data_IF_854671973606
#
_entry.id   IF_854671973606
#
_cell.length_a   1.000
_cell.length_b   1.000
_cell.length_c   1.000
_cell.angle_alpha   90.00
_cell.angle_beta   90.00
_cell.angle_gamma   90.00
#
_symmetry.space_group_name_H-M   'P 1'
#
loop_
_entity.id
_entity.type
_entity.pdbx_description
1 polymer ?
#
# COMPACT_ATOMS: atom_id res chain seq x y z
N UNK A 1 -0.89 27.27 -2.06
CA UNK A 1 0.18 27.26 -3.15
C UNK A 1 0.89 26.14 -2.42
N UNK A 2 1.39 25.27 -2.78
CA UNK A 2 1.70 23.78 -2.81
C UNK A 2 3.30 24.21 -2.15
N UNK A 3 3.82 23.63 -1.14
CA UNK A 3 5.11 23.71 -0.68
C UNK A 3 5.89 22.47 -1.52
N UNK A 4 7.04 22.44 -1.60
CA UNK A 4 8.05 21.47 -2.13
C UNK A 4 8.64 21.44 -1.01
N UNK A 5 8.55 19.67 -0.53
CA UNK A 5 9.53 19.64 0.39
C UNK A 5 10.22 18.04 0.18
N UNK A 6 11.84 18.23 -0.18
CA UNK A 6 13.03 17.46 -0.17
C UNK A 6 13.29 16.52 1.12
N UNK A 7 12.92 15.28 0.63
CA UNK A 7 13.08 14.27 2.08
C UNK A 7 14.87 14.82 2.11
N UNK A 8 15.24 14.96 3.28
CA UNK A 8 16.57 15.44 3.81
C UNK A 8 16.97 13.66 4.43
N UNK A 9 18.55 13.39 3.61
CA UNK A 9 19.43 12.07 3.80
C UNK A 9 19.63 12.18 4.99
N UNK A 10 20.02 13.31 5.64
CA UNK A 10 20.68 12.59 6.89
C UNK A 10 19.57 13.10 8.01
N UNK A 11 18.28 12.22 7.97
CA UNK A 11 17.08 12.03 8.47
C UNK A 11 17.26 10.34 8.19
N UNK A 12 17.87 9.81 8.11
CA UNK A 12 17.86 8.46 7.65
C UNK A 12 17.89 7.66 9.39
N UNK A 13 16.82 6.29 9.09
CA UNK A 13 16.25 5.66 9.68
C UNK A 13 16.93 4.40 8.87
N UNK A 14 18.00 3.78 9.52
CA UNK A 14 18.89 2.41 9.12
C UNK A 14 17.73 1.56 9.63
N UNK A 15 17.84 0.19 8.71
CA UNK A 15 16.75 -1.01 9.10
C UNK A 15 17.80 -1.97 9.21
N UNK A 16 19.40 -2.09 9.05
CA UNK A 16 19.51 -3.26 9.16
C UNK A 16 19.46 -3.66 7.61
N UNK A 17 20.22 -4.96 7.69
CA UNK A 17 19.82 -6.21 6.65
C UNK A 17 18.66 -6.55 5.57
N UNK A 18 17.58 -5.45 6.11
CA UNK A 18 16.51 -5.47 5.36
C UNK A 18 16.48 -4.61 3.52
N UNK A 19 15.66 -5.11 2.82
CA UNK A 19 15.91 -4.47 1.55
C UNK A 19 14.82 -4.16 1.05
N UNK A 20 13.76 -3.71 1.62
CA UNK A 20 12.16 -3.27 1.08
C UNK A 20 11.55 -3.05 2.31
N UNK A 21 10.57 -1.85 2.55
CA UNK A 21 9.41 -1.60 3.15
C UNK A 21 8.24 -1.26 2.37
N UNK A 22 6.92 -2.29 2.88
CA UNK A 22 5.61 -1.80 2.00
C UNK A 22 4.66 -0.99 2.87
N UNK A 23 5.03 -1.45 4.12
CA UNK A 23 3.82 -0.43 4.89
C UNK A 23 4.99 0.13 6.16
N UNK A 24 4.49 0.99 7.06
CA UNK A 24 4.66 2.13 7.75
C UNK A 24 3.34 2.20 8.72
N UNK A 25 3.90 2.40 10.08
CA UNK A 25 2.87 2.75 10.93
C UNK A 25 3.26 3.38 12.09
N UNK A 26 2.39 4.14 12.80
CA UNK A 26 2.95 4.59 13.78
C UNK A 26 2.03 4.52 14.86
N UNK A 27 2.44 4.06 15.82
CA UNK A 27 1.66 3.76 17.67
C UNK A 27 2.45 4.18 18.63
N UNK A 28 2.05 4.98 19.86
CA UNK A 28 2.69 5.25 21.08
C UNK A 28 4.13 6.13 20.60
N UNK A 29 3.88 7.05 19.40
CA UNK A 29 5.02 7.31 19.85
C UNK A 29 6.36 6.71 19.18
N UNK A 30 6.10 5.05 17.93
CA UNK A 30 7.35 4.26 17.94
C UNK A 30 6.32 4.41 16.48
N UNK A 31 7.37 3.93 15.49
CA UNK A 31 7.59 3.99 14.23
C UNK A 31 7.81 2.49 14.36
N UNK A 32 6.95 1.53 13.37
CA UNK A 32 6.39 0.23 12.85
C UNK A 32 6.74 0.12 11.09
N UNK A 33 7.77 -0.76 10.56
CA UNK A 33 7.73 -1.18 9.39
C UNK A 33 7.63 -2.76 8.88
N UNK A 34 6.70 -2.86 7.98
CA UNK A 34 6.94 -4.03 7.10
C UNK A 34 8.20 -4.44 6.36
N UNK A 35 8.94 -4.92 7.04
CA UNK A 35 10.39 -5.27 5.77
C UNK A 35 10.49 -6.87 5.91
N UNK A 36 11.48 -6.77 4.37
CA UNK A 36 11.66 -8.19 4.19
C UNK A 36 13.04 -7.98 3.72
N UNK A 37 13.81 -9.03 3.45
CA UNK A 37 14.76 -10.13 3.47
C UNK A 37 15.39 -9.81 1.64
N UNK A 38 14.92 -9.13 0.88
CA UNK A 38 15.38 -9.36 -0.25
C UNK A 38 15.32 -10.49 -1.09
N UNK A 39 15.44 -11.32 -0.66
CA UNK A 39 14.88 -12.58 -1.17
C UNK A 39 13.87 -12.61 -2.17
N UNK A 40 14.09 -13.98 -3.39
CA UNK A 40 12.46 -14.55 -4.27
C UNK A 40 11.09 -14.96 -2.99
N UNK A 41 10.20 -14.41 -3.50
CA UNK A 41 8.93 -14.74 -2.60
C UNK A 41 9.27 -15.88 -1.52
N UNK A 42 9.34 -16.90 -2.63
CA UNK A 42 8.93 -18.42 -1.93
C UNK A 42 9.95 -18.83 -0.84
N UNK A 43 11.24 -17.94 -0.95
CA UNK A 43 12.11 -17.87 -0.03
C UNK A 43 12.21 -16.41 1.02
N UNK A 44 11.63 -15.61 0.96
CA UNK A 44 11.24 -14.49 1.43
C UNK A 44 10.93 -14.41 2.79
N UNK A 45 11.22 -13.85 3.87
CA UNK A 45 11.10 -13.93 5.23
C UNK A 45 10.43 -12.12 5.23
N UNK A 46 9.47 -11.82 5.82
CA UNK A 46 9.60 -10.64 6.17
C UNK A 46 9.05 -10.16 7.98
N UNK A 47 9.77 -9.01 8.46
CA UNK A 47 9.41 -8.88 9.57
C UNK A 47 8.85 -7.70 10.19
N UNK A 48 7.95 -7.99 10.67
CA UNK A 48 6.96 -6.13 11.83
C UNK A 48 8.30 -5.84 12.37
N UNK A 49 8.77 -4.77 12.12
CA UNK A 49 10.36 -4.37 12.52
C UNK A 49 9.88 -3.00 13.51
N UNK A 50 10.40 -3.07 15.02
CA UNK A 50 9.84 -1.25 15.67
C UNK A 50 11.03 -0.71 15.57
N UNK A 51 10.59 0.78 15.34
CA UNK A 51 12.55 1.30 15.94
C UNK A 51 11.91 2.79 16.44
N UNK A 52 13.13 2.55 17.31
CA UNK A 52 13.10 3.12 18.38
C UNK A 52 14.29 4.65 18.58
N UNK A 53 14.33 4.96 17.17
CA UNK A 53 15.24 6.01 17.04
C UNK A 53 16.68 5.42 16.83
N UNK A 54 17.13 4.77 16.64
CA UNK A 54 18.27 4.05 16.19
C UNK A 54 18.61 2.58 16.06
N UNK A 55 17.50 1.95 16.23
CA UNK A 55 17.50 0.49 16.36
C UNK A 55 16.75 -0.28 15.75
N UNK A 56 16.42 -1.07 14.45
CA UNK A 56 15.34 -2.14 14.12
C UNK A 56 15.10 -3.03 14.76
N UNK A 57 14.29 -3.45 15.68
CA UNK A 57 14.35 -4.46 16.00
C UNK A 57 12.32 -5.80 15.76
N UNK A 58 12.78 -6.60 14.81
CA UNK A 58 11.96 -7.54 14.93
C UNK A 58 10.69 -8.15 16.06
N UNK A 59 10.01 -7.43 15.58
CA UNK A 59 8.62 -8.40 16.96
C UNK A 59 7.58 -9.31 16.50
N UNK A 60 8.18 -9.21 15.47
CA UNK A 60 6.59 -10.55 14.52
C UNK A 60 7.82 -10.92 13.14
N UNK A 61 7.89 -11.94 12.92
CA UNK A 61 8.21 -12.79 11.88
C UNK A 61 7.46 -13.31 10.68
N UNK A 62 7.19 -13.59 9.29
CA UNK A 62 6.42 -14.14 8.47
C UNK A 62 6.45 -14.73 7.62
N UNK A 63 6.90 -16.04 7.07
CA UNK A 63 7.40 -16.54 5.40
C UNK A 63 6.35 -15.51 4.24
N UNK A 64 7.08 -15.48 3.35
CA UNK A 64 6.59 -14.29 2.16
C UNK A 64 6.43 -13.17 2.43
N UNK A 65 6.05 -12.08 1.64
CA UNK A 65 5.80 -10.91 1.77
C UNK A 65 4.96 -10.47 2.84
N UNK A 66 5.08 -9.77 4.10
CA UNK A 66 4.04 -8.56 4.46
C UNK A 66 4.10 -7.46 4.23
N UNK A 67 2.78 -7.05 3.18
CA UNK A 67 2.36 -6.45 2.28
C UNK A 67 1.85 -5.19 3.08
N UNK A 68 1.06 -5.08 4.29
CA UNK A 68 0.90 -4.59 5.11
C UNK A 68 0.53 -4.81 6.73
N UNK A 69 0.41 -3.73 7.22
CA UNK A 69 -0.57 -3.83 8.76
C UNK A 69 -1.24 -2.54 9.10
N UNK A 70 -1.98 -2.95 10.39
CA UNK A 70 -2.90 -1.90 11.20
C UNK A 70 -2.88 -2.55 12.26
N UNK A 71 -2.71 -1.69 13.80
CA UNK A 71 -3.15 -1.60 14.72
C UNK A 71 -4.74 -1.45 15.37
N UNK A 72 -5.30 -2.45 15.76
CA UNK A 72 -6.23 -2.21 16.76
C UNK A 72 -6.32 -1.43 17.79
N UNK A 73 -7.65 -1.06 18.28
CA UNK A 73 -7.86 -0.75 19.78
C UNK A 73 -7.24 -1.23 21.04
N UNK A 74 -6.95 -2.79 20.75
CA UNK A 74 -6.79 -3.46 21.32
C UNK A 74 -5.16 -4.01 21.65
N UNK A 75 -4.58 -3.22 20.66
CA UNK A 75 -2.93 -3.09 20.37
C UNK A 75 -2.71 -4.65 19.41
N UNK A 76 -3.55 -5.06 19.13
CA UNK A 76 -3.51 -6.50 18.52
C UNK A 76 -2.91 -5.81 16.82
N UNK A 77 -2.23 -6.76 16.02
CA UNK A 77 -2.12 -6.23 14.60
C UNK A 77 -3.05 -7.43 13.80
N UNK A 78 -3.15 -5.99 12.57
CA UNK A 78 -3.93 -7.34 11.79
C UNK A 78 -2.95 -6.90 10.04
N UNK A 79 -2.82 -7.96 10.18
CA UNK A 79 -1.60 -8.13 8.87
C UNK A 79 -1.76 -8.70 7.43
N UNK A 80 -1.59 -8.27 6.00
CA UNK A 80 -1.92 -8.85 5.01
C UNK A 80 -0.15 -9.70 4.57
N UNK A 81 -0.53 -11.01 4.38
CA UNK A 81 0.35 -11.78 4.42
C UNK A 81 0.44 -12.20 2.16
N UNK A 82 1.62 -12.30 1.87
CA UNK A 82 1.64 -12.95 0.54
C UNK A 82 2.18 -13.53 -0.02
N UNK A 83 1.95 -15.41 0.32
CA UNK A 83 2.96 -16.25 -0.12
C UNK A 83 2.97 -16.64 -1.42
N UNK A 84 3.26 -17.85 -1.91
CA UNK A 84 3.33 -18.04 -3.31
C UNK A 84 1.77 -19.25 -3.30
N UNK A 85 1.56 -19.00 -2.45
CA UNK A 85 -0.31 -20.14 -2.80
C UNK A 85 -1.42 -18.69 -2.91
N UNK A 86 -0.77 -17.68 -2.51
CA UNK A 86 -2.21 -16.13 -2.48
C UNK A 86 -1.71 -15.41 -1.36
N UNK A 87 -2.47 -14.75 -1.33
CA UNK A 87 -2.70 -13.94 0.01
C UNK A 87 -3.71 -14.24 0.97
N UNK A 88 -2.94 -13.69 2.21
CA UNK A 88 -4.11 -14.16 3.65
C UNK A 88 -4.09 -12.97 4.27
N UNK A 89 -5.21 -12.69 4.69
CA UNK A 89 -5.33 -11.52 6.29
C UNK A 89 -5.14 -12.52 7.18
N UNK A 90 -3.53 -12.22 8.41
CA UNK A 90 -3.71 -12.64 9.72
C UNK A 90 -4.09 -11.44 10.81
N UNK A 91 -3.59 -12.19 11.43
CA UNK A 91 -3.92 -11.23 13.14
C UNK A 91 -2.84 -11.48 14.19
N UNK A 92 -2.24 -11.00 14.58
CA UNK A 92 -0.93 -11.49 15.78
C UNK A 92 -1.30 -10.62 17.32
N UNK A 93 -1.94 -11.21 18.22
CA UNK A 93 -2.23 -10.78 19.42
C UNK A 93 -1.04 -9.87 20.15
N UNK A 94 -1.36 -8.86 20.79
CA UNK A 94 -0.70 -8.02 21.10
C UNK A 94 0.01 -8.64 22.24
N UNK A 95 -0.23 -9.23 23.13
CA UNK A 95 0.35 -10.37 24.21
C UNK A 95 1.51 -11.14 23.74
N UNK A 96 1.47 -11.71 22.96
CA UNK A 96 2.11 -12.92 22.26
C UNK A 96 3.05 -12.72 20.79
N UNK A 97 2.92 -11.21 20.48
CA UNK A 97 3.77 -10.94 19.28
C UNK A 97 5.16 -11.78 19.54
N UNK A 98 5.48 -12.20 18.21
CA UNK A 98 6.89 -13.55 18.04
C UNK A 98 6.38 -14.91 18.09
N UNK A 99 4.84 -15.21 18.24
CA UNK A 99 4.28 -16.15 18.12
C UNK A 99 4.07 -16.59 16.67
N UNK A 100 3.01 -17.64 16.25
CA UNK A 100 2.93 -17.64 15.16
C UNK A 100 1.60 -16.72 15.33
N UNK A 101 1.56 -16.17 13.98
CA UNK A 101 0.32 -15.82 13.64
C UNK A 101 -0.88 -16.49 13.12
N UNK A 102 -2.20 -15.79 13.50
CA UNK A 102 -3.34 -16.92 13.25
C UNK A 102 -3.76 -15.98 11.80
N UNK A 103 -4.08 -17.38 10.74
CA UNK A 103 -4.97 -16.81 9.45
C UNK A 103 -6.28 -16.78 9.68
N UNK A 104 -6.75 -15.69 9.34
CA UNK A 104 -8.39 -15.46 9.41
C UNK A 104 -9.06 -15.41 8.12
N UNK A 105 -8.55 -14.91 7.04
CA UNK A 105 -9.15 -15.33 5.72
C UNK A 105 -7.87 -15.42 4.74
N UNK A 106 -8.27 -16.89 4.57
CA UNK A 106 -7.05 -17.23 3.35
C UNK A 106 -7.92 -17.23 2.19
N UNK A 107 -9.16 -17.59 1.75
CA UNK A 107 -9.72 -17.35 0.89
C UNK A 107 -10.96 -17.18 0.79
N UNK A 108 -11.88 -16.56 -0.28
CA UNK A 108 -13.09 -16.41 -0.82
C UNK A 108 -13.87 -17.17 -1.11
N UNK A 109 -15.29 -17.33 -1.64
CA UNK A 109 -15.76 -18.35 -1.86
C UNK A 109 -15.18 -19.64 -2.71
N UNK A 110 -14.48 -20.04 -1.95
CA UNK A 110 -13.72 -21.09 -1.94
C UNK A 110 -12.66 -21.16 -3.28
N UNK A 111 -11.98 -19.80 -3.39
CA UNK A 111 -11.15 -19.14 -4.16
C UNK A 111 -9.68 -18.75 -3.24
N UNK A 112 -8.76 -18.74 -3.43
CA UNK A 112 -7.32 -18.45 -2.84
C UNK A 112 -7.35 -17.00 -2.73
N UNK A 113 -7.02 -15.92 -2.02
CA UNK A 113 -7.18 -14.43 -2.48
C UNK A 113 -5.77 -14.09 -2.85
N UNK A 114 -5.83 -13.28 -4.10
CA UNK A 114 -5.02 -12.69 -5.07
C UNK A 114 -3.69 -11.98 -4.23
N UNK A 115 -3.50 -11.13 -4.68
CA UNK A 115 -2.32 -10.26 -4.42
C UNK A 115 -2.92 -9.55 -3.11
N UNK A 116 -2.52 -9.37 -2.51
CA UNK A 116 -3.15 -8.36 -0.68
C UNK A 116 -2.01 -7.51 -0.49
N UNK A 117 -2.60 -6.65 -0.32
CA UNK A 117 -1.28 -5.09 -0.57
C UNK A 117 -1.34 -4.08 0.83
N UNK A 118 -2.99 -3.98 1.21
CA UNK A 118 -3.13 -2.90 2.35
C UNK A 118 -3.90 -3.54 3.32
N UNK A 119 -3.89 -3.08 4.43
CA UNK A 119 -4.98 -3.18 6.03
C UNK A 119 -5.29 -2.03 6.39
N UNK A 120 -6.53 -1.73 6.67
CA UNK A 120 -7.01 -0.89 7.91
C UNK A 120 -8.04 -1.35 8.48
N UNK A 121 -7.72 -0.73 10.22
CA UNK A 121 -8.89 -0.97 11.06
C UNK A 121 -9.55 0.26 11.20
N UNK A 122 -10.92 0.37 11.52
CA UNK A 122 -11.89 1.54 11.99
C UNK A 122 -12.16 1.53 12.91
N UNK A 123 -12.37 3.09 13.85
CA UNK A 123 -12.81 2.88 15.01
C UNK A 123 -13.78 2.25 15.79
N UNK A 124 -14.04 1.04 14.86
CA UNK A 124 -15.63 0.46 15.01
C UNK A 124 -14.47 -1.04 15.29
N UNK A 125 -13.77 -0.95 14.83
CA UNK A 125 -12.98 -2.64 15.02
C UNK A 125 -12.90 -3.15 13.60
N UNK A 126 -13.75 -3.05 12.44
CA UNK A 126 -13.79 -3.58 11.35
C UNK A 126 -12.30 -3.61 10.73
N UNK A 127 -11.88 -4.49 9.73
CA UNK A 127 -10.62 -4.78 9.52
C UNK A 127 -11.04 -4.65 7.91
N UNK A 128 -10.67 -3.39 6.79
CA UNK A 128 -10.70 -3.50 5.69
C UNK A 128 -9.45 -3.92 5.26
N UNK A 129 -9.70 -4.68 4.26
CA UNK A 129 -8.28 -4.92 3.41
C UNK A 129 -8.04 -5.32 1.70
N UNK A 130 -7.42 -4.90 1.19
CA UNK A 130 -7.05 -4.53 -0.16
C UNK A 130 -6.36 -6.24 -0.95
N UNK A 131 -7.28 -6.27 -2.04
CA UNK A 131 -6.76 -7.21 -3.21
C UNK A 131 -5.95 -6.26 -4.44
N UNK A 132 -5.12 -6.46 -4.34
CA UNK A 132 -4.67 -5.60 -5.54
C UNK A 132 -4.85 -5.61 -6.66
N UNK A 133 -4.48 -7.00 -7.31
CA UNK A 133 -4.84 -8.02 -7.82
C UNK A 133 -5.54 -9.36 -8.07
N UNK A 134 -6.11 -10.39 -8.32
CA UNK A 134 -6.43 -11.64 -8.81
C UNK A 134 -5.56 -12.38 -9.07
N UNK A 135 -4.56 -12.27 -9.47
CA UNK A 135 -3.22 -12.66 -10.17
C UNK A 135 -1.79 -12.63 -10.21
N UNK A 136 -1.19 -13.04 -10.26
CA UNK A 136 0.69 -12.60 -10.29
C UNK A 136 0.84 -12.53 -8.30
N UNK A 137 -0.05 -12.91 -7.88
CA UNK A 137 0.35 -13.29 -6.57
C UNK A 137 1.73 -14.02 -6.21
N UNK A 138 2.34 -15.09 -7.61
CA UNK A 138 2.59 -16.11 -6.87
C UNK A 138 4.43 -15.71 -6.89
N UNK A 139 4.86 -14.28 -7.56
CA UNK A 139 6.12 -13.51 -7.52
C UNK A 139 5.86 -12.19 -6.47
N UNK A 140 4.77 -11.94 -6.25
CA UNK A 140 5.29 -11.20 -4.67
C UNK A 140 3.96 -9.99 -5.30
N UNK A 141 3.81 -8.52 -4.37
CA UNK A 141 3.15 -7.60 -4.61
C UNK A 141 4.00 -7.16 -5.60
N UNK A 142 4.76 -6.53 -5.88
CA UNK A 142 5.55 -5.66 -7.16
C UNK A 142 5.04 -6.04 -8.21
N UNK A 143 5.95 -7.70 -8.49
CA UNK A 143 4.86 -8.08 -9.52
C UNK A 143 3.84 -8.12 -10.15
N UNK A 144 2.82 -8.47 -9.12
CA UNK A 144 1.19 -8.67 -9.36
C UNK A 144 0.63 -6.79 -9.94
N UNK A 145 1.31 -5.76 -8.91
CA UNK A 145 0.88 -4.19 -9.24
C UNK A 145 1.61 -4.04 -10.66
N UNK A 146 2.57 -4.55 -11.27
CA UNK A 146 2.98 -4.30 -12.77
C UNK A 146 2.10 -5.08 -13.75
N UNK A 147 1.94 -6.31 -13.30
CA UNK A 147 1.22 -7.23 -14.34
C UNK A 147 -0.47 -6.61 -14.24
N UNK A 148 -1.10 -5.93 -12.92
CA UNK A 148 -2.44 -5.86 -13.39
C UNK A 148 -2.31 -4.27 -14.01
N UNK A 149 -1.13 -3.20 -13.91
CA UNK A 149 -0.87 -2.02 -14.63
C UNK A 149 -0.92 -2.29 -15.76
N UNK A 150 0.21 -3.56 -16.39
CA UNK A 150 0.64 -3.66 -17.83
C UNK A 150 -1.35 -3.93 -18.37
N UNK A 151 -2.24 -5.38 -17.85
CA UNK A 151 -3.05 -5.95 -18.36
C UNK A 151 -4.47 -5.01 -17.80
N UNK A 152 -4.26 -3.80 -17.38
CA UNK A 152 -5.89 -3.52 -17.12
C UNK A 152 -6.72 -3.77 -16.78
N UNK A 153 -6.59 -4.86 -16.19
CA UNK A 153 -7.91 -5.90 -16.41
C UNK A 153 -8.71 -5.33 -15.05
N UNK A 154 -9.01 -4.66 -14.20
CA UNK A 154 -9.25 -4.13 -12.81
C UNK A 154 -10.14 -5.35 -12.16
N UNK A 155 -8.66 -6.14 -11.65
CA UNK A 155 -9.91 -7.31 -11.03
C UNK A 155 -9.41 -6.77 -9.40
N UNK A 156 -9.15 -5.58 -9.12
CA UNK A 156 -8.55 -5.43 -7.67
C UNK A 156 -10.06 -5.27 -6.89
N UNK A 157 -9.84 -5.67 -5.68
CA UNK A 157 -11.36 -5.91 -4.69
C UNK A 157 -10.64 -4.89 -3.28
N UNK A 158 -11.57 -4.38 -3.20
CA UNK A 158 -11.81 -4.52 -1.44
C UNK A 158 -12.68 -4.82 -0.75
N UNK A 159 -12.26 -5.35 0.85
CA UNK A 159 -12.65 -6.26 1.38
C UNK A 159 -12.84 -5.33 3.01
N UNK A 160 -14.21 -5.79 3.60
CA UNK A 160 -14.16 -5.37 4.94
C UNK A 160 -14.49 -7.32 5.92
N UNK A 161 -13.31 -6.91 6.88
CA UNK A 161 -13.79 -8.19 7.98
C UNK A 161 -14.05 -8.02 8.94
N UNK A 162 -15.47 -8.86 9.68
CA UNK A 162 -16.35 -8.15 10.92
C UNK A 162 -15.96 -9.06 11.53
N UNK A 163 -14.31 -8.95 12.69
CA UNK A 163 -14.41 -9.79 13.53
C UNK A 163 -15.18 -10.39 14.70
N UNK A 164 -16.63 -9.87 14.99
CA UNK A 164 -17.26 -10.22 16.09
C UNK A 164 -18.21 -11.14 15.32
N UNK A 165 -18.62 -10.57 13.86
CA UNK A 165 -19.61 -11.98 13.63
C UNK A 165 -18.67 -12.79 12.64
N UNK A 166 -17.33 -12.91 12.08
CA UNK A 166 -16.58 -13.57 11.32
C UNK A 166 -16.89 -13.97 10.28
N UNK A 167 -17.27 -12.53 9.49
CA UNK A 167 -18.01 -12.84 8.00
C UNK A 167 -17.10 -11.63 7.00
N UNK A 168 -16.74 -11.70 6.16
CA UNK A 168 -16.20 -11.08 4.82
C UNK A 168 -17.03 -10.09 3.91
N UNK A 169 -17.24 -8.90 3.44
CA UNK A 169 -18.10 -8.69 2.53
C UNK A 169 -17.44 -7.73 1.46
N UNK A 170 -17.85 -7.75 0.54
CA UNK A 170 -16.68 -6.79 -0.26
C UNK A 170 -17.35 -5.69 -0.06
N UNK A 171 -16.30 -4.54 -0.08
CA UNK A 171 -16.73 -2.94 -0.18
C UNK A 171 -16.44 -2.76 -1.62
N UNK A 172 -15.44 -3.05 -2.45
CA UNK A 172 -15.58 -1.90 -4.01
C UNK A 172 -14.65 -2.49 -4.69
N UNK A 173 -15.19 -3.16 -5.64
CA UNK A 173 -14.70 -4.29 -7.00
C UNK A 173 -13.68 -2.86 -8.16
N UNK A 174 -13.33 -3.75 -9.20
CA UNK A 174 -13.12 -3.36 -10.29
C UNK A 174 -12.17 -1.66 -10.08
N UNK A 175 -11.16 -1.79 -8.95
CA UNK A 175 -10.12 -1.47 -8.85
C UNK A 175 -8.75 -1.68 -9.70
N UNK A 176 -8.12 -1.02 -10.49
CA UNK A 176 -6.91 -1.55 -11.72
C UNK A 176 -5.33 -1.34 -10.61
N UNK A 177 -5.67 -2.13 -9.67
CA UNK A 177 -3.92 -2.46 -8.85
C UNK A 177 -4.86 -1.33 -7.36
N UNK A 178 -5.47 -1.80 -6.89
CA UNK A 178 -5.67 -1.67 -4.63
C UNK A 178 -4.45 -1.39 -4.31
N UNK A 179 -3.78 -0.26 -4.31
CA UNK A 179 -2.15 -0.80 -3.72
C UNK A 179 -2.61 -0.64 -2.28
N UNK A 180 -3.52 0.63 -1.83
CA UNK A 180 -3.40 1.35 -0.62
C UNK A 180 -4.78 1.70 0.28
N UNK A 181 -4.76 2.09 1.41
CA UNK A 181 -5.84 2.20 2.11
C UNK A 181 -5.80 3.18 3.12
N UNK A 182 -6.52 3.99 2.98
CA UNK A 182 -7.00 4.60 4.52
C UNK A 182 -8.30 5.70 4.75
N UNK A 183 -8.43 5.21 5.95
CA UNK A 183 -9.91 5.83 6.80
C UNK A 183 -10.00 7.22 7.00
N UNK A 184 -10.72 8.17 6.84
CA UNK A 184 -10.82 9.31 6.96
C UNK A 184 -10.58 9.37 8.70
N UNK A 185 -10.32 10.31 9.08
CA UNK A 185 -10.22 10.40 11.13
C UNK A 185 -11.61 9.99 12.11
N UNK A 186 -12.85 10.50 10.84
CA UNK A 186 -13.77 9.62 11.62
C UNK A 186 -14.23 8.22 11.23
N UNK A 187 -13.33 7.59 10.79
CA UNK A 187 -13.32 6.45 9.52
C UNK A 187 -15.32 6.37 9.26
N UNK A 188 -15.70 7.38 8.84
CA UNK A 188 -16.80 6.97 7.59
C UNK A 188 -16.39 7.13 6.44
N UNK A 189 -14.90 7.44 5.54
CA UNK A 189 -14.96 7.51 4.53
C UNK A 189 -13.56 6.62 4.28
N UNK A 190 -13.73 5.78 3.49
CA UNK A 190 -12.64 4.87 3.02
C UNK A 190 -11.44 5.46 1.29
N UNK A 191 -10.60 5.42 2.13
CA UNK A 191 -10.15 5.96 0.64
C UNK A 191 -9.13 4.71 -0.09
N UNK A 192 -9.14 4.77 -1.24
CA UNK A 192 -8.65 3.51 -2.03
C UNK A 192 -7.84 4.11 -3.10
N UNK A 193 -6.36 3.79 -3.35
CA UNK A 193 -5.57 4.26 -4.06
C UNK A 193 -6.11 2.77 -5.51
N UNK A 194 -5.75 3.52 -6.77
CA UNK A 194 -6.20 2.84 -7.86
C UNK A 194 -5.19 3.12 -8.53
N UNK A 195 -4.18 2.16 -8.76
CA UNK A 195 -2.76 2.74 -9.50
C UNK A 195 -3.04 2.49 -11.24
N UNK A 196 -4.08 2.06 -11.71
CA UNK A 196 -3.91 2.20 -13.17
C UNK A 196 -4.71 3.24 -13.46
N UNK A 197 -5.88 3.71 -12.72
CA UNK A 197 -6.68 4.78 -12.97
C UNK A 197 -6.01 5.96 -12.66
N UNK A 198 -4.79 5.65 -11.88
CA UNK A 198 -4.36 6.83 -11.30
C UNK A 198 -5.31 7.90 -10.45
N UNK A 199 -5.83 7.82 -9.22
CA UNK A 199 -6.88 8.00 -8.57
C UNK A 199 -6.95 8.02 -7.24
N UNK A 200 -7.60 8.29 -6.31
CA UNK A 200 -8.18 7.83 -5.53
C UNK A 200 -9.25 7.86 -5.14
N UNK A 201 -10.12 6.76 -4.96
CA UNK A 201 -11.56 6.55 -5.08
C UNK A 201 -11.89 6.38 -3.28
N UNK A 202 -12.90 7.55 -3.21
CA UNK A 202 -13.86 7.73 -1.63
C UNK A 202 -14.87 6.65 -1.79
N UNK A 203 -15.24 6.08 -0.88
CA UNK A 203 -16.39 5.23 -0.43
C UNK A 203 -16.78 5.49 0.84
N UNK A 204 -18.15 5.61 1.26
CA UNK A 204 -18.61 5.13 2.65
C UNK A 204 -18.16 4.11 3.03
N UNK A 205 -17.19 3.81 4.30
CA UNK A 205 -17.03 2.85 4.84
C UNK A 205 -18.07 1.76 5.35
N UNK A 206 -19.45 2.41 5.31
CA UNK A 206 -20.43 1.34 5.10
C UNK A 206 -21.16 0.60 4.54
N UNK A 207 -20.38 1.39 3.14
CA UNK A 207 -21.21 0.38 2.14
C UNK A 207 -20.52 -0.61 1.20
N UNK A 208 -21.34 -1.40 0.52
CA UNK A 208 -21.36 -2.88 -0.20
C UNK A 208 -21.48 -2.62 -1.15
N UNK A 209 -20.70 -3.57 -1.93
CA UNK A 209 -20.94 -4.41 -3.18
C UNK A 209 -20.80 -3.21 -4.30
N UNK A 210 -19.95 -2.11 -4.44
CA UNK A 210 -19.47 -1.01 -4.77
C UNK A 210 -18.73 -1.41 -6.06
N UNK A 211 -18.84 -0.56 -7.28
CA UNK A 211 -17.58 -0.72 -8.22
C UNK A 211 -16.95 0.59 -8.63
N UNK A 212 -15.71 0.63 -8.74
CA UNK A 212 -14.85 1.68 -9.05
C UNK A 212 -15.51 2.81 -9.97
N UNK A 213 -15.65 4.05 -10.13
CA UNK A 213 -16.19 4.91 -11.29
C UNK A 213 -17.66 4.53 -11.36
N UNK A 214 -18.46 3.75 -10.63
CA UNK A 214 -19.80 3.78 -10.08
C UNK A 214 -20.51 4.55 -9.03
N UNK A 215 -21.89 4.57 -9.19
CA UNK A 215 -22.74 4.98 -8.13
C UNK A 215 -21.69 4.97 -6.99
N UNK A 216 -22.14 5.68 -5.97
CA UNK A 216 -21.26 5.72 -4.58
C UNK A 216 -20.05 5.67 -4.61
N UNK A 217 -18.94 5.56 -5.12
CA UNK A 217 -17.80 5.64 -5.42
C UNK A 217 -17.42 7.18 -6.10
N UNK A 218 -16.85 8.06 -5.19
CA UNK A 218 -16.18 9.33 -6.16
C UNK A 218 -14.96 9.47 -6.38
N UNK A 219 -14.76 10.01 -7.60
CA UNK A 219 -13.27 10.04 -7.35
C UNK A 219 -12.95 11.02 -6.56
N UNK A 220 -12.27 11.09 -5.61
CA UNK A 220 -11.84 12.22 -4.77
C UNK A 220 -10.17 12.98 -5.45
N UNK A 221 -9.12 12.30 -5.92
CA UNK A 221 -8.48 13.20 -6.47
C UNK A 221 -8.26 12.39 -7.55
N UNK A 222 -8.16 12.96 -8.92
CA UNK A 222 -7.64 12.43 -10.10
C UNK A 222 -6.38 12.88 -10.78
N UNK A 223 -5.86 12.18 -11.67
CA UNK A 223 -5.12 12.90 -12.99
C UNK A 223 -3.80 12.78 -11.88
N UNK A 224 -3.52 12.21 -10.71
CA UNK A 224 -1.94 12.18 -10.27
C UNK A 224 -0.75 12.19 -10.89
N UNK A 225 0.03 12.85 -10.61
CA UNK A 225 1.80 12.55 -10.92
C UNK A 225 2.01 11.24 -11.25
N UNK A 226 2.15 10.39 -10.42
CA UNK A 226 2.59 9.38 -10.41
C UNK A 226 1.35 7.94 -10.39
N UNK A 227 1.94 7.03 -10.25
CA UNK A 227 1.17 5.74 -10.09
C UNK A 227 1.24 5.28 -8.52
N UNK A 228 -0.52 5.80 -8.09
CA UNK A 228 -0.60 5.81 -5.99
C UNK A 228 -0.26 4.73 -5.72
N UNK A 229 0.49 4.50 -4.36
CA UNK A 229 0.82 3.43 -3.55
C UNK A 229 -0.09 3.41 -2.63
N UNK A 230 1.10 3.64 -1.18
CA UNK A 230 -0.03 2.95 0.26
C UNK A 230 -0.57 4.69 0.41
N UNK A 231 -1.56 4.93 1.27
CA UNK A 231 -2.04 5.88 1.63
C UNK A 231 -2.14 5.98 3.12
N UNK A 232 -1.76 7.22 3.68
CA UNK A 232 -2.25 7.07 5.32
C UNK A 232 -2.52 9.05 5.64
N UNK A 233 -3.79 8.82 6.48
CA UNK A 233 -4.68 10.22 6.68
C UNK A 233 -4.34 9.84 8.31
N UNK A 234 -3.77 11.51 8.77
CA UNK A 234 -3.64 11.87 9.76
C UNK A 234 -4.37 12.19 10.49
N UNK A 235 -4.91 12.41 11.74
CA UNK A 235 -5.95 12.90 13.11
C UNK A 235 -6.21 14.65 12.47
N UNK A 236 -5.32 15.47 11.54
CA UNK A 236 -5.97 16.36 11.35
C UNK A 236 -6.82 16.72 9.80
N UNK A 237 -6.91 15.46 9.26
CA UNK A 237 -7.41 15.51 8.03
C UNK A 237 -6.67 15.56 6.94
N UNK A 238 -4.94 15.75 6.93
CA UNK A 238 -4.23 15.24 5.72
C UNK A 238 -4.22 13.71 5.71
N UNK A 239 -4.64 13.82 3.78
CA UNK A 239 -4.41 12.44 3.35
C UNK A 239 -3.03 12.87 2.84
N UNK A 240 -2.01 11.45 3.18
CA UNK A 240 -0.57 11.15 2.77
C UNK A 240 -1.05 10.54 1.13
N UNK A 241 -0.75 10.84 0.36
CA UNK A 241 -0.53 9.69 -1.06
C UNK A 241 0.64 9.46 -1.79
N UNK A 242 1.50 8.24 -1.15
CA UNK A 242 2.67 7.57 -1.91
C UNK A 242 2.38 7.51 -3.07
N UNK A 243 3.29 7.30 -4.38
CA UNK A 243 3.50 6.68 -5.58
C UNK A 243 4.16 5.94 -5.48
N UNK A 244 3.93 4.84 -6.15
CA UNK A 244 4.69 3.87 -5.95
C UNK A 244 5.66 3.75 -7.26
N UNK A 245 5.43 3.93 -8.31
CA UNK A 245 6.10 4.67 -9.88
C UNK A 245 5.50 5.98 -10.28
N UNK A 246 6.70 6.62 -10.92
CA UNK A 246 6.32 7.93 -11.46
C UNK A 246 5.90 7.22 -12.90
N UNK A 247 5.15 8.49 -13.64
CA UNK A 247 4.03 7.59 -14.89
C UNK A 247 5.35 7.94 -16.02
N UNK A 248 4.89 6.44 -16.52
CA UNK A 248 5.66 5.86 -17.45
C UNK A 248 5.18 6.41 -19.09
N UNK A 249 5.88 6.76 -19.42
CA UNK A 249 5.65 7.54 -20.97
C UNK A 249 4.99 6.69 -22.05
N UNK A 250 5.71 5.19 -22.05
CA UNK A 250 5.19 4.18 -22.83
C UNK A 250 3.92 3.89 -22.69
N UNK A 251 3.78 3.49 -20.99
CA UNK A 251 2.56 3.34 -20.20
C UNK A 251 1.23 4.56 -21.05
N UNK A 252 1.37 5.19 -20.84
CA UNK A 252 0.62 6.68 -21.16
C UNK A 252 0.61 6.96 -22.84
N UNK A 253 1.37 6.53 -23.80
CA UNK A 253 1.10 6.63 -24.79
C UNK A 253 0.38 5.23 -25.39
N UNK A 254 0.60 4.51 -24.74
CA UNK A 254 -0.32 2.84 -25.14
C UNK A 254 -1.31 2.80 -24.38
N UNK A 255 -1.95 3.30 -23.33
CA UNK A 255 -2.89 3.32 -22.32
C UNK A 255 -3.98 2.58 -23.51
N UNK A 256 -4.80 3.27 -24.30
CA UNK A 256 -5.71 2.58 -25.18
C UNK A 256 -5.12 1.10 -26.00
N UNK A 257 -4.28 0.62 -26.03
CA UNK A 257 -3.28 -0.75 -26.97
C UNK A 257 -3.65 -1.68 -26.32
N UNK A 258 -4.43 -2.30 -26.03
CA UNK A 258 -4.80 -4.18 -25.57
C UNK A 258 -3.47 -4.81 -26.07
N UNK A 259 -3.32 -4.77 -27.68
CA UNK A 259 -2.15 -5.37 -28.61
C UNK A 259 -1.03 -5.16 -27.59
N UNK A 260 -0.40 -3.72 -27.84
CA UNK A 260 0.61 -3.69 -26.91
C UNK A 260 0.94 -3.90 -25.94
N UNK A 261 0.27 -3.71 -25.05
CA UNK A 261 0.11 -4.20 -23.33
C UNK A 261 0.13 -5.39 -23.37
N UNK A 262 -0.83 -6.37 -24.12
CA UNK A 262 -0.42 -7.71 -24.30
C UNK A 262 0.86 -8.51 -24.44
N UNK A 263 1.81 -7.21 -25.76
CA UNK A 263 3.09 -8.28 -25.54
C UNK A 263 4.04 -7.85 -25.15
N UNK A 264 3.92 -6.67 -24.40
CA UNK A 264 4.65 -6.13 -22.99
C UNK A 264 4.44 -7.12 -21.39
N UNK A 265 3.18 -7.69 -21.53
CA UNK A 265 3.03 -8.60 -20.51
C UNK A 265 3.81 -9.47 -20.35
N UNK A 266 3.86 -10.44 -21.71
CA UNK A 266 4.69 -11.11 -22.18
C UNK A 266 6.10 -11.52 -22.63
N UNK A 267 6.62 -10.16 -22.55
CA UNK A 267 7.81 -9.26 -22.10
C UNK A 267 8.75 -9.89 -21.09
N UNK A 268 9.98 -10.60 -21.34
CA UNK A 268 10.75 -10.72 -20.32
C UNK A 268 10.81 -9.42 -18.98
N UNK A 269 11.45 -9.37 -17.73
CA UNK A 269 11.23 -9.08 -16.60
C UNK A 269 11.66 -7.40 -17.07
N UNK A 270 12.83 -7.69 -17.44
CA UNK A 270 14.21 -6.48 -17.99
C UNK A 270 13.53 -5.95 -18.47
N UNK A 271 12.83 -6.17 -19.89
CA UNK A 271 11.65 -5.31 -20.73
C UNK A 271 11.11 -5.11 -20.02
N UNK A 272 10.27 -5.67 -19.20
CA UNK A 272 9.01 -4.58 -18.74
C UNK A 272 9.33 -3.45 -17.86
N UNK A 273 10.72 -3.87 -16.78
CA UNK A 273 11.21 -3.12 -16.33
C UNK A 273 12.26 -1.54 -16.84
N UNK A 274 12.11 -1.83 -18.03
CA UNK A 274 12.37 -0.64 -19.17
C UNK A 274 11.29 -0.19 -19.25
N UNK A 275 10.13 -0.98 -20.07
CA UNK A 275 8.79 0.05 -19.93
C UNK A 275 8.38 1.01 -18.70
N UNK A 276 8.58 0.69 -17.64
CA UNK A 276 8.53 1.39 -16.26
C UNK A 276 9.18 2.88 -16.14
N UNK A 277 10.34 2.87 -16.59
CA UNK A 277 11.72 3.62 -16.57
C UNK A 277 10.58 5.56 -16.65
N UNK A 278 10.90 5.90 -15.68
CA UNK A 278 10.29 7.12 -15.89
C UNK A 278 11.40 8.79 -16.13
N UNK A 279 11.68 9.23 -17.00
CA UNK A 279 12.49 9.81 -17.54
C UNK A 279 12.53 11.54 -16.67
N UNK A 280 11.51 11.93 -15.98
CA UNK A 280 11.20 13.21 -15.28
C UNK A 280 11.47 13.12 -13.80
N UNK A 281 11.80 14.09 -13.38
CA UNK A 281 11.48 14.30 -11.50
C UNK A 281 10.02 14.00 -11.29
N UNK A 282 9.25 13.64 -10.78
CA UNK A 282 8.25 13.40 -10.49
C UNK A 282 8.20 12.75 -8.98
N UNK A 283 7.31 13.73 -7.89
CA UNK A 283 6.84 13.36 -6.62
C UNK A 283 6.75 11.93 -6.02
N UNK A 284 7.80 11.93 -5.23
CA UNK A 284 7.31 10.24 -4.00
C UNK A 284 5.99 10.75 -3.73
N UNK A 285 5.78 11.35 -2.84
CA UNK A 285 4.23 11.36 -2.51
C UNK A 285 4.03 12.95 -2.17
N UNK A 286 2.67 13.29 -2.05
CA UNK A 286 2.06 14.85 -1.94
C UNK A 286 0.96 14.37 -0.57
N UNK A 287 1.03 15.65 -0.15
CA UNK A 287 -0.31 15.39 1.11
C UNK A 287 -1.37 16.59 0.28
N UNK A 288 -2.48 16.47 0.91
CA UNK A 288 -3.70 16.57 0.35
C UNK A 288 -4.80 16.56 1.75
N UNK A 289 -5.37 18.46 1.83
CA UNK A 289 -6.39 18.20 3.21
C UNK A 289 -7.43 17.89 2.61
N UNK A 290 -7.98 16.73 3.20
CA UNK A 290 -9.51 16.19 3.06
C UNK A 290 -10.54 17.08 3.31
N UNK A 291 -10.44 18.39 4.08
CA UNK A 291 -11.46 18.87 4.15
C UNK A 291 -11.77 19.69 2.54
N UNK A 292 -10.78 20.49 2.38
CA UNK A 292 -10.80 21.41 1.32
C UNK A 292 -10.41 21.00 0.11
N UNK A 293 -10.05 19.49 -0.45
CA UNK A 293 -9.36 19.14 -1.67
C UNK A 293 -8.13 20.06 -2.00
N UNK A 294 -7.26 20.73 -1.25
CA UNK A 294 -6.02 21.58 -1.35
C UNK A 294 -5.09 20.91 -1.17
N UNK A 295 -4.03 21.03 -2.58
CA UNK A 295 -2.94 19.76 -2.40
C UNK A 295 -1.90 21.21 -0.99
N UNK A 296 -1.09 20.80 -0.50
CA UNK A 296 -0.32 21.58 0.68
C UNK A 296 0.92 21.09 0.44
N UNK A 297 1.52 19.74 0.16
CA UNK A 297 2.75 19.27 0.48
C UNK A 297 3.22 18.13 -0.92
N UNK A 298 3.99 18.88 -1.70
CA UNK A 298 5.03 17.72 -2.48
C UNK A 298 6.01 17.29 -2.00
N UNK A 299 6.20 15.96 -1.80
CA UNK A 299 7.51 15.37 -1.66
C UNK A 299 8.12 15.16 -2.56
N UNK A 300 9.83 14.92 -2.38
CA UNK A 300 10.87 14.49 -4.03
C UNK A 300 12.07 14.23 -3.21
N UNK A 301 13.00 13.52 -3.92
CA UNK A 301 14.36 13.00 -3.55
C UNK A 301 14.44 11.74 -3.54
N UNK A 302 13.14 11.06 -3.22
CA UNK A 302 13.64 9.73 -3.03
C UNK A 302 13.96 9.07 -4.33
N UNK A 303 14.97 8.19 -4.10
CA UNK A 303 16.13 7.21 -5.19
C UNK A 303 14.85 6.64 -6.19
N UNK A 304 14.90 6.74 -7.61
CA UNK A 304 14.19 5.90 -8.31
C UNK A 304 12.62 6.39 -8.40
N UNK A 305 11.91 7.03 -7.86
CA UNK A 305 10.98 8.18 -7.37
C UNK A 305 9.83 6.90 -7.20
N UNK A 306 10.18 6.11 -6.41
CA UNK A 306 9.42 5.10 -5.78
C UNK A 306 9.40 5.01 -4.38
N UNK A 307 7.91 5.13 -4.25
CA UNK A 307 7.27 4.98 -2.75
C UNK A 307 6.91 3.94 -2.55
N UNK A 308 6.65 3.39 -1.54
CA UNK A 308 5.92 2.09 -1.04
C UNK A 308 5.69 2.00 -0.33
N UNK A 309 5.43 2.88 0.81
CA UNK A 309 4.86 3.02 2.09
C UNK A 309 5.23 4.76 2.93
N UNK A 310 4.52 5.46 3.17
CA UNK A 310 4.15 6.78 4.15
C UNK A 310 3.62 6.24 5.11
N UNK A 311 3.98 7.47 5.98
CA UNK A 311 3.60 7.54 7.59
C UNK A 311 3.78 8.75 8.32
N UNK A 312 2.59 9.50 8.18
CA UNK A 312 3.45 11.13 9.11
C UNK A 312 3.26 10.75 10.41
N UNK A 313 4.05 11.32 11.27
CA UNK A 313 4.49 11.25 12.88
C UNK A 313 4.88 12.12 13.11
N UNK A 314 3.83 12.60 13.98
CA UNK A 314 4.36 14.54 14.32
C UNK A 314 4.46 15.62 13.45
N UNK A 315 5.83 15.81 13.52
CA UNK A 315 6.38 16.87 12.56
C UNK A 315 7.28 16.57 11.42
N UNK A 316 6.82 15.23 10.95
CA UNK A 316 7.58 14.28 9.93
C UNK A 316 6.82 13.24 9.68
N UNK A 317 7.21 13.35 8.25
CA UNK A 317 6.79 12.25 7.13
C UNK A 317 7.75 11.51 6.82
N UNK A 318 7.25 10.03 7.44
CA UNK A 318 8.26 8.62 6.46
C UNK A 318 7.97 8.19 5.45
N UNK A 319 9.03 7.89 4.53
CA UNK A 319 8.84 7.25 3.30
C UNK A 319 9.61 5.74 3.78
N UNK A 320 9.39 4.82 2.77
CA UNK A 320 9.74 3.30 2.80
C UNK A 320 9.42 3.36 1.41
N UNK A 321 10.41 2.54 0.60
CA UNK A 321 10.51 1.79 -0.29
C UNK A 321 10.76 0.23 -0.76
N UNK A 322 10.21 -0.52 -2.01
CA UNK A 322 10.81 -1.71 -1.96
C UNK A 322 12.48 -1.05 -2.95
N UNK A 323 13.32 -2.28 -1.78
CA UNK A 323 14.81 -1.92 -2.43
C UNK A 323 15.67 -0.66 -1.49
N UNK A 324 14.84 -0.24 -0.59
CA UNK A 324 15.52 0.28 0.07
C UNK A 324 16.05 -0.23 1.99
N UNK A 325 17.06 -0.10 2.36
CA UNK A 325 17.21 -0.67 3.42
C UNK A 325 17.10 0.68 4.75
N UNK A 326 16.13 1.46 4.47
CA UNK A 326 16.13 2.48 5.06
C UNK A 326 14.81 3.25 5.20
N UNK A 327 14.31 4.05 5.94
CA UNK A 327 13.58 4.78 6.21
C UNK A 327 14.04 6.48 5.49
N UNK A 328 13.37 6.66 4.93
CA UNK A 328 13.87 9.03 4.52
C UNK A 328 12.40 9.09 5.06
N UNK A 329 13.00 10.65 5.81
CA UNK A 329 11.92 11.57 6.34
C UNK A 329 12.27 13.00 5.96
N UNK A 330 11.06 13.39 6.02
CA UNK A 330 11.52 15.18 5.38
C UNK A 330 10.20 15.52 6.61
N UNK A 331 10.37 16.78 6.75
CA UNK A 331 9.49 17.82 7.78
C UNK A 331 8.13 17.73 7.02
N UNK A 332 7.31 17.70 7.91
CA UNK A 332 5.98 18.16 7.78
C UNK A 332 5.25 19.51 7.68
#
# INVERSE_FOLDING_TARGET
MQTAVSTDRKTRLELGEYQGVDCIRAKDGLLYAAAWNGAALKKRTSDLVRTDGGHAAAILSVEGELTGFAFDAAGDVWLTQLTTAGGTLCRAKHDSWGAAVEQVVTQLDGAPLGAVSAVEVSPAGKVYFAVAAAAGAENGLESALRTELLAHTATGCVYVYDPAARTVEKVLGGVAGAAGLALSPDGSTLYVSDLGSRCIWAVDAAARELTAGGRGCTDAFAGLPGYPGALAADTDGTLYISYRWARSGWLEKNADSTLLRGIALRAGQNTQERLFRCTADAPCAEAVSLATGAWEQTFTGLAQNSCAAVCPVESKVYFGAAGADSLLAANR
#
